data_IF_338336380085
#
_entry.id   IF_338336380085
#
_cell.length_a   1.000
_cell.length_b   1.000
_cell.length_c   1.000
_cell.angle_alpha   90.00
_cell.angle_beta   90.00
_cell.angle_gamma   90.00
#
_symmetry.space_group_name_H-M   'P 1'
#
loop_
_entity.id
_entity.type
_entity.pdbx_description
1 polymer ?
#
# COMPACT_ATOMS: atom_id res chain seq x y z
N UNK A 1 4.81 -15.08 7.72
CA UNK A 1 4.76 -13.49 8.08
C UNK A 1 3.61 -13.09 8.90
N UNK A 2 2.42 -13.41 7.39
CA UNK A 2 1.31 -12.80 7.64
C UNK A 2 0.03 -13.14 8.77
N UNK A 3 0.88 -14.40 9.27
CA UNK A 3 0.14 -15.10 10.74
C UNK A 3 0.71 -14.21 12.05
N UNK A 4 1.50 -13.67 12.17
CA UNK A 4 2.47 -13.18 13.43
C UNK A 4 1.84 -11.93 13.42
N UNK A 5 1.43 -10.98 12.35
CA UNK A 5 1.05 -9.97 12.81
C UNK A 5 -0.23 -9.56 13.34
N UNK A 6 -1.31 -10.52 13.29
CA UNK A 6 -2.19 -10.48 14.01
C UNK A 6 -2.63 -10.88 15.24
N UNK A 7 -1.35 -11.45 15.92
CA UNK A 7 -1.26 -11.37 17.53
C UNK A 7 -0.97 -10.38 18.09
N UNK A 8 0.03 -9.16 17.46
CA UNK A 8 0.14 -8.24 18.13
C UNK A 8 1.69 -8.43 19.70
N UNK A 9 1.87 -9.79 19.46
CA UNK A 9 2.79 -10.46 20.41
C UNK A 9 4.09 -9.44 19.97
N UNK A 10 5.28 -8.83 20.49
CA UNK A 10 6.44 -8.36 19.81
C UNK A 10 7.30 -9.41 19.99
N UNK A 11 7.72 -10.17 18.57
CA UNK A 11 9.01 -10.89 18.24
C UNK A 11 9.85 -11.10 18.73
N UNK A 12 10.44 -12.02 19.52
CA UNK A 12 11.91 -12.05 19.60
C UNK A 12 12.59 -11.50 19.04
N UNK A 13 13.81 -10.90 19.45
CA UNK A 13 14.97 -9.82 18.49
C UNK A 13 15.72 -10.86 17.57
N UNK A 14 16.21 -12.01 17.91
CA UNK A 14 16.11 -12.86 16.99
C UNK A 14 15.65 -13.35 15.78
N UNK A 15 14.26 -13.63 16.43
CA UNK A 15 13.23 -13.52 14.88
C UNK A 15 12.91 -12.59 14.39
N UNK A 16 13.28 -11.28 14.64
CA UNK A 16 13.20 -9.92 13.95
C UNK A 16 14.10 -9.90 13.17
N UNK A 17 15.05 -9.95 13.47
CA UNK A 17 16.67 -10.02 12.56
C UNK A 17 16.31 -10.94 11.28
N UNK A 18 15.76 -12.11 11.88
CA UNK A 18 15.37 -13.56 10.70
C UNK A 18 14.63 -12.58 9.03
N UNK A 19 13.09 -12.45 10.09
CA UNK A 19 12.00 -11.87 9.41
C UNK A 19 12.91 -10.66 8.37
N UNK A 20 13.52 -9.59 8.85
CA UNK A 20 14.06 -8.21 8.47
C UNK A 20 15.13 -8.56 7.27
N UNK A 21 15.92 -9.81 7.39
CA UNK A 21 16.83 -10.26 6.09
C UNK A 21 15.90 -11.24 5.24
N UNK A 22 14.78 -11.85 5.41
CA UNK A 22 13.98 -12.42 4.61
C UNK A 22 13.05 -12.04 4.10
N UNK A 23 12.79 -10.71 4.39
CA UNK A 23 11.71 -10.00 3.91
C UNK A 23 12.18 -9.50 2.72
N UNK A 24 13.22 -9.30 2.54
CA UNK A 24 13.64 -8.38 0.97
C UNK A 24 13.52 -9.29 -0.22
N UNK A 25 13.90 -10.61 0.47
CA UNK A 25 14.07 -12.04 -0.48
C UNK A 25 12.98 -12.56 -0.91
N UNK A 26 11.26 -12.48 0.39
CA UNK A 26 10.18 -12.71 -0.22
C UNK A 26 9.24 -11.88 -0.66
N UNK A 27 9.93 -10.29 -0.94
CA UNK A 27 9.34 -9.16 -1.65
C UNK A 27 8.93 -9.99 -3.46
N UNK A 28 10.71 -10.19 -4.24
CA UNK A 28 10.03 -10.74 -5.63
C UNK A 28 8.76 -12.19 -5.70
N UNK A 29 8.66 -12.58 -4.59
CA UNK A 29 7.84 -14.24 -4.89
C UNK A 29 6.15 -13.01 -4.24
N UNK A 30 6.12 -12.54 -3.49
CA UNK A 30 5.07 -11.85 -3.14
C UNK A 30 4.34 -11.12 -4.37
N UNK A 31 5.44 -10.11 -5.24
CA UNK A 31 5.15 -9.49 -6.47
C UNK A 31 4.91 -10.40 -7.08
N UNK A 32 5.30 -11.75 -7.47
CA UNK A 32 5.58 -12.51 -8.46
C UNK A 32 4.10 -13.42 -8.38
N UNK A 33 3.55 -13.67 -6.99
CA UNK A 33 2.19 -14.13 -6.51
C UNK A 33 1.02 -12.93 -7.08
N UNK A 34 1.29 -11.67 -6.28
CA UNK A 34 0.26 -10.89 -6.94
C UNK A 34 0.38 -10.84 -8.22
N UNK A 35 1.23 -10.21 -9.29
CA UNK A 35 0.91 -10.23 -10.37
C UNK A 35 0.45 -11.59 -11.02
N UNK A 36 0.47 -12.86 -10.91
CA UNK A 36 -0.69 -14.49 -11.35
C UNK A 36 -1.17 -13.62 -10.37
N UNK A 37 -1.94 -13.72 -9.47
CA UNK A 37 -3.40 -13.33 -9.08
C UNK A 37 -3.94 -12.11 -9.31
N UNK A 38 -3.42 -11.16 -10.34
CA UNK A 38 -4.15 -10.32 -10.84
C UNK A 38 -4.75 -10.55 -12.01
N UNK A 39 -6.15 -11.35 -11.97
CA UNK A 39 -6.78 -11.19 -13.09
C UNK A 39 -6.85 -9.96 -14.35
N UNK A 40 -6.29 -9.57 -15.46
CA UNK A 40 -5.91 -8.70 -16.42
C UNK A 40 -7.65 -7.86 -16.73
N UNK A 41 -8.33 -7.85 -15.82
CA UNK A 41 -9.33 -7.09 -15.81
C UNK A 41 -9.01 -5.42 -16.12
N UNK A 42 -8.84 -5.48 -17.37
CA UNK A 42 -8.63 -3.83 -17.47
C UNK A 42 -9.91 -3.11 -17.38
N UNK A 43 -9.92 -1.91 -16.52
CA UNK A 43 -11.12 -1.33 -16.28
C UNK A 43 -11.86 -0.87 -17.39
N UNK A 44 -13.18 -0.80 -17.39
CA UNK A 44 -14.07 -0.27 -18.45
C UNK A 44 -13.84 1.21 -18.59
N UNK A 45 -13.76 1.59 -19.80
CA UNK A 45 -13.80 2.86 -20.17
C UNK A 45 -14.32 4.01 -19.25
N UNK A 46 -15.02 3.53 -18.77
CA UNK A 46 -16.59 4.46 -18.36
C UNK A 46 -15.97 4.53 -16.73
N UNK A 47 -15.22 3.63 -16.04
CA UNK A 47 -14.54 3.41 -15.17
C UNK A 47 -13.57 4.39 -14.60
N UNK A 48 -12.90 4.49 -15.59
CA UNK A 48 -11.06 4.89 -15.93
C UNK A 48 -10.83 6.42 -15.33
N UNK A 49 -11.95 7.47 -15.80
CA UNK A 49 -12.11 8.57 -14.81
C UNK A 49 -12.17 8.54 -13.18
N UNK A 50 -13.14 7.53 -12.66
CA UNK A 50 -13.29 7.27 -11.58
C UNK A 50 -11.74 6.69 -10.90
N UNK A 51 -11.00 5.98 -11.49
CA UNK A 51 -10.39 5.26 -10.76
C UNK A 51 -8.89 5.92 -10.88
N UNK A 52 -8.75 6.82 -11.77
CA UNK A 52 -7.70 7.83 -12.01
C UNK A 52 -7.63 8.88 -10.88
N UNK A 53 -9.14 8.95 -10.57
CA UNK A 53 -9.36 10.00 -9.49
C UNK A 53 -9.14 9.38 -8.55
N UNK A 54 -9.40 8.24 -8.33
CA UNK A 54 -9.60 7.55 -6.40
C UNK A 54 -8.04 7.18 -6.40
N UNK A 55 -7.11 6.95 -7.78
CA UNK A 55 -5.54 6.96 -7.40
C UNK A 55 -4.75 7.83 -7.00
N UNK A 56 -5.02 9.51 -7.89
CA UNK A 56 -4.79 10.43 -7.80
C UNK A 56 -5.04 10.92 -6.24
N UNK A 57 -6.06 10.73 -5.91
CA UNK A 57 -6.54 11.11 -4.19
C UNK A 57 -5.59 10.27 -3.24
N UNK A 58 -5.15 9.23 -3.11
CA UNK A 58 -4.64 8.34 -2.59
C UNK A 58 -2.67 9.05 -2.53
N UNK A 59 -2.63 9.47 -4.04
CA UNK A 59 -1.51 9.85 -4.04
C UNK A 59 -1.23 11.40 -3.24
N UNK A 60 -2.50 12.48 -3.46
CA UNK A 60 -2.51 13.59 -3.13
C UNK A 60 -2.24 14.13 -1.84
N UNK A 61 -3.14 13.38 -1.36
CA UNK A 61 -3.80 13.39 -0.10
C UNK A 61 -2.49 13.70 1.23
N UNK A 62 -2.06 12.10 1.15
CA UNK A 62 -0.20 11.70 2.29
C UNK A 62 0.17 12.93 1.70
N UNK A 63 0.90 13.36 0.05
CA UNK A 63 1.83 14.30 -0.13
C UNK A 63 1.21 15.99 0.53
N UNK A 64 -0.46 16.36 0.48
CA UNK A 64 -0.11 17.70 1.50
C UNK A 64 -0.63 17.29 2.76
N UNK A 65 -0.43 16.43 3.65
CA UNK A 65 -0.45 16.30 4.41
C UNK A 65 1.13 15.97 5.52
N UNK A 66 1.53 15.36 4.64
CA UNK A 66 3.54 15.72 4.63
C UNK A 66 4.06 17.15 4.66
N UNK A 67 3.51 17.51 3.49
CA UNK A 67 3.68 18.86 3.02
C UNK A 67 3.49 20.12 3.73
N UNK A 68 2.29 20.09 4.70
CA UNK A 68 1.48 20.71 5.63
C UNK A 68 2.62 20.29 7.31
N UNK A 69 2.63 19.16 7.42
CA UNK A 69 3.72 18.49 8.36
C UNK A 69 5.32 19.54 8.35
N UNK A 70 5.66 19.36 7.58
CA UNK A 70 6.73 19.72 6.98
C UNK A 70 7.26 21.31 7.19
N UNK A 71 5.54 22.16 6.92
CA UNK A 71 5.62 23.58 6.72
C UNK A 71 5.82 24.05 7.89
N UNK A 72 4.88 22.94 9.05
CA UNK A 72 4.28 23.91 10.42
C UNK A 72 5.67 23.45 11.41
N UNK A 73 6.68 22.35 11.20
CA UNK A 73 7.73 21.57 11.90
C UNK A 73 9.19 22.73 12.00
N UNK A 74 9.58 23.26 12.67
CA UNK A 74 10.31 24.37 12.26
C UNK A 74 11.86 23.83 12.60
N UNK A 75 12.33 22.45 13.01
CA UNK A 75 13.07 21.73 13.19
C UNK A 75 13.12 20.57 12.62
N UNK A 76 13.39 20.26 11.30
CA UNK A 76 13.68 18.83 10.93
C UNK A 76 15.17 17.97 11.33
N UNK A 77 14.71 17.88 12.31
CA UNK A 77 15.51 16.40 12.54
C UNK A 77 15.78 15.16 12.17
N UNK A 78 16.66 14.27 11.56
CA UNK A 78 16.53 13.32 10.70
C UNK A 78 15.63 12.18 11.13
N UNK A 79 15.51 12.27 12.67
CA UNK A 79 14.07 11.25 13.11
C UNK A 79 12.64 11.50 12.35
N UNK A 80 12.37 12.54 12.76
CA UNK A 80 11.54 13.35 12.03
C UNK A 80 10.91 13.13 10.55
N UNK A 81 12.17 13.04 9.86
CA UNK A 81 12.44 13.00 8.43
C UNK A 81 12.14 11.44 7.82
N UNK A 82 12.88 10.43 8.83
CA UNK A 82 12.59 9.00 8.65
C UNK A 82 10.85 8.88 8.81
N UNK A 83 10.68 9.41 9.99
CA UNK A 83 9.13 9.12 10.00
C UNK A 83 8.18 9.81 9.61
N UNK A 84 8.22 10.82 8.65
CA UNK A 84 8.05 11.43 7.73
C UNK A 84 8.30 9.86 6.16
N UNK A 85 9.16 10.18 5.60
CA UNK A 85 9.69 9.26 4.94
C UNK A 85 8.95 7.95 4.83
N UNK A 86 8.80 7.20 6.14
CA UNK A 86 8.34 5.82 6.33
C UNK A 86 7.04 5.86 5.85
N UNK A 87 5.98 7.05 6.57
CA UNK A 87 4.48 7.12 6.67
C UNK A 87 4.13 7.45 5.31
N UNK A 88 5.16 8.56 4.57
CA UNK A 88 4.75 8.45 3.39
C UNK A 88 4.66 7.24 2.18
N UNK A 89 5.79 6.29 2.14
CA UNK A 89 6.08 4.77 1.60
C UNK A 89 4.81 3.66 2.43
N UNK A 90 4.45 3.87 3.28
CA UNK A 90 3.38 3.72 3.91
C UNK A 90 1.64 4.11 3.24
N UNK A 91 1.46 5.31 2.56
CA UNK A 91 1.04 5.51 2.27
C UNK A 91 0.84 5.12 0.59
N UNK A 92 1.84 5.12 -0.28
CA UNK A 92 2.48 4.78 -1.50
C UNK A 92 2.42 3.32 -1.48
N UNK A 93 1.77 2.36 -0.68
CA UNK A 93 1.55 0.87 -0.81
C UNK A 93 0.51 0.67 -1.89
N UNK A 94 0.95 -0.62 -2.45
CA UNK A 94 -0.23 -0.87 -3.44
C UNK A 94 -1.51 -1.16 -1.98
N UNK A 95 -3.08 -1.20 -2.70
CA UNK A 95 -4.25 -1.50 -1.69
C UNK A 95 -4.09 -3.48 -1.66
N UNK A 96 -3.93 -3.51 -0.44
CA UNK A 96 -3.95 -4.74 -0.10
C UNK A 96 -5.13 -5.62 -0.60
N UNK A 97 -5.15 -7.04 -0.96
CA UNK A 97 -6.20 -7.87 -1.32
C UNK A 97 -7.71 -8.19 -0.77
N UNK A 98 -7.11 -7.93 0.59
CA UNK A 98 -7.90 -7.99 1.46
C UNK A 98 -9.34 -6.64 1.52
N UNK A 99 -9.18 -5.65 0.88
CA UNK A 99 -9.97 -4.33 0.67
C UNK A 99 -11.12 -4.79 -0.28
N UNK A 100 -10.93 -6.41 -1.48
CA UNK A 100 -11.72 -6.63 -1.95
C UNK A 100 -12.88 -7.51 -1.49
N UNK A 101 -12.23 -7.92 -0.39
CA UNK A 101 -13.25 -8.61 0.84
C UNK A 101 -13.72 -7.80 1.29
N UNK A 102 -13.44 -6.98 1.86
CA UNK A 102 -14.33 -5.50 2.19
C UNK A 102 -15.58 -5.10 1.44
N UNK A 103 -14.92 -4.65 0.25
CA UNK A 103 -16.02 -4.28 -0.78
C UNK A 103 -17.15 -5.15 -0.79
N UNK A 104 -16.60 -6.77 -0.99
CA UNK A 104 -17.76 -7.99 -1.58
C UNK A 104 -19.03 -7.97 -0.12
N UNK A 105 -18.26 -7.51 1.12
CA UNK A 105 -19.39 -7.40 2.06
C UNK A 105 -20.18 -6.58 2.32
N UNK A 106 -19.48 -5.42 2.03
CA UNK A 106 -20.70 -3.88 2.09
C UNK A 106 -21.54 -3.91 0.77
N UNK A 107 -21.43 -5.00 -0.52
CA UNK A 107 -21.82 -4.43 -1.38
C UNK A 107 -21.13 -3.75 -2.43
N UNK A 108 -20.03 -3.29 -2.55
CA UNK A 108 -19.55 -2.49 -3.23
C UNK A 108 -19.36 -2.43 -4.56
N UNK A 109 -18.94 -1.83 -5.37
CA UNK A 109 -18.82 -2.05 -6.57
C UNK A 109 -17.80 -2.66 -6.71
N UNK A 110 -17.41 -4.23 -6.69
CA UNK A 110 -16.49 -5.12 -6.82
C UNK A 110 -15.48 -5.02 -7.94
N UNK A 111 -16.41 -4.35 -9.08
CA UNK A 111 -15.74 -4.17 -10.51
C UNK A 111 -14.44 -3.20 -10.48
N UNK A 112 -14.85 -2.06 -9.18
CA UNK A 112 -14.18 -1.32 -9.15
C UNK A 112 -13.17 -1.18 -8.38
N UNK A 113 -13.36 -2.01 -6.97
CA UNK A 113 -12.81 -2.13 -6.20
C UNK A 113 -11.59 -3.40 -6.78
N UNK A 114 -11.42 -4.37 -7.66
CA UNK A 114 -10.89 -5.24 -8.52
C UNK A 114 -9.64 -4.07 -9.57
N UNK A 115 -10.71 -3.10 -10.13
CA UNK A 115 -9.81 -2.17 -10.81
C UNK A 115 -8.70 -1.36 -9.88
N UNK A 116 -9.40 -0.99 -8.99
CA UNK A 116 -8.45 -0.03 -8.09
C UNK A 116 -7.19 -0.71 -7.47
N UNK A 117 -7.67 -2.25 -6.93
CA UNK A 117 -6.75 -3.05 -6.70
C UNK A 117 -5.24 -3.04 -7.33
N UNK A 118 -5.62 -3.45 -9.03
CA UNK A 118 -5.02 -3.37 -10.19
C UNK A 118 -3.69 -2.14 -10.13
N UNK A 119 -4.36 -1.34 -10.54
CA UNK A 119 -4.06 0.10 -10.87
C UNK A 119 -2.98 0.70 -9.57
N UNK A 120 -3.43 0.24 -8.58
CA UNK A 120 -2.28 0.57 -7.40
C UNK A 120 -1.27 -0.32 -7.56
N UNK A 121 -1.53 -1.49 -7.28
CA UNK A 121 -0.15 -2.55 -7.60
C UNK A 121 0.94 -2.16 -9.11
N UNK A 122 0.12 -1.22 -10.10
CA UNK A 122 1.28 -1.02 -11.33
C UNK A 122 2.02 0.27 -10.74
N UNK A 123 1.06 1.57 -9.86
CA UNK A 123 1.61 2.44 -9.74
C UNK A 123 2.99 2.35 -9.04
N UNK A 124 2.19 0.90 -7.78
CA UNK A 124 3.69 0.85 -6.73
C UNK A 124 5.02 0.05 -7.19
N UNK A 125 4.54 -0.59 -8.55
CA UNK A 125 5.45 -1.84 -8.75
C UNK A 125 6.90 -0.54 -8.79
N UNK A 126 7.22 0.24 -9.16
CA UNK A 126 8.89 1.24 -9.35
C UNK A 126 8.68 1.54 -8.21
N UNK A 127 8.59 1.24 -7.20
CA UNK A 127 8.83 1.96 -5.61
C UNK A 127 9.69 0.41 -5.10
#
# INVERSE_FOLDING_TARGET
GLGLCATRTPLPAALDGITAVLAPAHRPLALLAAGMTLAAALPQPRMLADVARLVASRAIVPLAVVGTLLAITPAHDVATFGVLATTLLAFLTPIHPEALHYARHFRLNEALAEALASASALVAAPL
#
